data_IF_723187176903
#
_entry.id   IF_723187176903
#
_cell.length_a   1.000
_cell.length_b   1.000
_cell.length_c   1.000
_cell.angle_alpha   90.00
_cell.angle_beta   90.00
_cell.angle_gamma   90.00
#
_symmetry.space_group_name_H-M   'P 1'
#
loop_
_entity.id
_entity.type
_entity.pdbx_description
1 polymer ?
#
# COMPACT_ATOMS: atom_id res chain seq x y z
N UNK A 1 -54.13 -5.01 12.90
CA UNK A 1 -53.04 -3.83 12.07
C UNK A 1 -51.77 -4.54 13.05
N UNK A 2 -51.25 -5.47 12.34
CA UNK A 2 -50.09 -5.84 13.05
C UNK A 2 -48.86 -5.45 11.31
N UNK A 3 -48.40 -4.49 11.90
CA UNK A 3 -47.29 -3.84 10.88
C UNK A 3 -46.17 -3.42 11.26
N UNK A 4 -45.57 -4.10 12.54
CA UNK A 4 -43.87 -2.94 12.87
C UNK A 4 -43.09 -3.98 13.58
N UNK A 5 -43.02 -4.94 13.19
CA UNK A 5 -42.07 -6.12 13.60
C UNK A 5 -40.79 -6.95 12.44
N UNK A 6 -41.08 -6.53 11.37
CA UNK A 6 -40.20 -6.52 10.33
C UNK A 6 -39.17 -6.06 9.88
N UNK A 7 -39.36 -4.89 10.16
CA UNK A 7 -38.22 -3.76 9.69
C UNK A 7 -36.96 -3.67 10.21
N UNK A 8 -37.22 -3.97 11.58
CA UNK A 8 -35.84 -3.99 12.41
C UNK A 8 -35.03 -4.96 11.82
N UNK A 9 -35.45 -6.12 11.84
CA UNK A 9 -34.42 -7.48 11.29
C UNK A 9 -33.95 -7.31 9.88
N UNK A 10 -34.85 -6.43 9.08
CA UNK A 10 -34.57 -6.29 7.58
C UNK A 10 -32.84 -5.09 7.50
N UNK A 11 -32.75 -4.12 8.89
CA UNK A 11 -31.83 -3.20 8.60
C UNK A 11 -30.84 -4.03 9.08
N UNK A 12 -30.66 -5.03 10.58
CA UNK A 12 -29.46 -5.02 10.52
C UNK A 12 -28.87 -6.34 9.71
N UNK A 13 -29.63 -6.59 9.05
CA UNK A 13 -28.73 -7.65 7.42
C UNK A 13 -28.20 -6.66 6.74
N UNK A 14 -28.19 -5.44 6.39
CA UNK A 14 -27.75 -4.32 5.75
C UNK A 14 -26.57 -4.23 6.47
N UNK A 15 -26.49 -3.56 7.62
CA UNK A 15 -25.53 -3.14 8.14
C UNK A 15 -24.52 -4.14 8.41
N UNK A 16 -24.55 -5.55 8.56
CA UNK A 16 -23.88 -6.84 8.39
C UNK A 16 -22.88 -6.64 7.31
N UNK A 17 -23.09 -6.24 6.45
CA UNK A 17 -22.24 -6.10 5.20
C UNK A 17 -21.32 -5.23 5.08
N UNK A 18 -21.27 -3.81 5.35
CA UNK A 18 -20.30 -3.13 6.02
C UNK A 18 -19.43 -3.61 6.42
N UNK A 19 -19.70 -3.78 7.44
CA UNK A 19 -18.36 -4.83 8.84
C UNK A 19 -17.54 -6.17 8.29
N UNK A 20 -18.58 -6.87 7.54
CA UNK A 20 -17.94 -8.25 7.34
C UNK A 20 -16.39 -7.87 6.45
N UNK A 21 -16.01 -7.18 6.17
CA UNK A 21 -14.57 -7.08 4.50
C UNK A 21 -13.69 -6.21 5.93
N UNK A 22 -13.97 -5.84 7.26
CA UNK A 22 -12.99 -4.51 7.83
C UNK A 22 -12.12 -5.88 8.63
N UNK A 23 -12.79 -6.58 9.26
CA UNK A 23 -11.99 -7.86 10.20
C UNK A 23 -11.01 -8.35 9.55
N UNK A 24 -9.61 -7.86 10.38
CA UNK A 24 -8.49 -8.74 10.46
C UNK A 24 -8.32 -9.83 11.38
N UNK A 25 -7.95 -10.97 11.07
CA UNK A 25 -7.74 -11.81 11.77
C UNK A 25 -6.09 -12.02 12.76
N UNK A 26 -5.21 -11.89 12.20
CA UNK A 26 -4.05 -11.82 12.26
C UNK A 26 -3.37 -10.48 12.51
N UNK A 27 -3.03 -10.10 14.08
CA UNK A 27 -2.80 -8.59 14.02
C UNK A 27 -1.17 -8.29 13.65
N UNK A 28 -1.30 -7.03 13.34
CA UNK A 28 -0.24 -7.08 12.57
C UNK A 28 0.46 -7.36 11.30
N UNK A 29 -0.46 -8.15 10.84
CA UNK A 29 -0.73 -8.77 9.50
C UNK A 29 -0.21 -7.51 8.75
N UNK A 30 0.03 -7.38 7.51
CA UNK A 30 0.43 -6.36 6.36
C UNK A 30 -0.33 -7.13 4.82
N UNK A 31 -0.63 -5.76 4.29
CA UNK A 31 -1.37 -6.18 3.23
C UNK A 31 -0.73 -4.99 2.27
N UNK A 32 -1.14 -5.48 0.80
CA UNK A 32 -1.13 -4.42 -0.30
C UNK A 32 -2.74 -3.93 -0.89
N UNK A 33 -3.03 -2.99 -0.97
CA UNK A 33 -4.34 -2.50 -1.40
C UNK A 33 -4.08 -1.68 -2.73
N UNK A 34 -5.26 -1.86 -3.64
CA UNK A 34 -5.22 -0.61 -4.49
C UNK A 34 -3.60 -0.31 -5.54
N UNK A 35 -3.14 -1.40 -5.59
CA UNK A 35 -2.25 -1.34 -6.95
C UNK A 35 -2.52 -1.83 -8.10
N UNK A 36 -1.31 -1.86 -8.82
CA UNK A 36 -2.11 -2.44 -10.51
C UNK A 36 -1.79 -4.10 -10.61
N UNK A 37 -0.78 -4.16 -9.47
CA UNK A 37 -0.26 -5.97 -9.71
C UNK A 37 -0.25 -6.25 -8.05
N UNK A 38 -0.19 -7.27 -7.35
CA UNK A 38 -0.17 -7.95 -6.34
C UNK A 38 0.94 -7.40 -5.72
N UNK A 39 1.98 -7.26 -6.07
CA UNK A 39 3.16 -6.78 -5.42
C UNK A 39 3.46 -5.45 -5.20
N UNK A 40 2.92 -4.50 -5.66
CA UNK A 40 2.42 -3.26 -5.70
C UNK A 40 1.43 -2.66 -4.63
N UNK A 41 1.07 -1.53 -3.69
CA UNK A 41 -0.48 -0.58 -3.47
C UNK A 41 -0.16 -0.02 -2.25
N UNK A 42 -0.39 0.72 -1.78
CA UNK A 42 -1.08 1.50 -0.67
C UNK A 42 -0.52 -0.25 0.59
N UNK A 43 0.20 0.18 1.39
CA UNK A 43 0.27 -0.50 2.57
C UNK A 43 -0.71 -0.46 4.26
N UNK A 44 -1.36 -1.59 4.10
CA UNK A 44 -2.42 -1.72 5.36
C UNK A 44 -1.96 -2.44 5.88
N UNK A 45 -1.79 -2.03 7.60
CA UNK A 45 -1.62 -3.15 8.50
C UNK A 45 -2.68 -2.94 9.73
N UNK A 46 -3.03 -4.84 9.73
CA UNK A 46 -4.21 -5.28 10.96
C UNK A 46 -3.76 -4.64 11.92
N UNK A 47 -4.47 -3.67 12.34
CA UNK A 47 -4.50 -3.56 14.05
C UNK A 47 -6.11 -3.22 14.69
N UNK A 48 -6.12 -3.96 15.67
CA UNK A 48 -6.91 -4.07 16.68
C UNK A 48 -8.27 -4.62 15.95
N UNK A 49 -8.19 -5.47 15.10
CA UNK A 49 -8.47 -6.72 14.23
C UNK A 49 -9.77 -5.76 13.45
N UNK A 50 -8.48 -4.42 12.68
CA UNK A 50 -9.38 -3.83 11.70
C UNK A 50 -7.91 -2.95 11.02
N UNK A 51 -8.15 -3.40 9.49
CA UNK A 51 -7.30 -2.82 8.35
C UNK A 51 -7.12 -1.37 8.69
N UNK A 52 -5.93 -0.89 8.66
CA UNK A 52 -5.58 0.84 8.99
C UNK A 52 -4.80 0.87 7.94
N UNK A 53 -4.97 2.01 6.68
CA UNK A 53 -3.72 2.99 6.01
C UNK A 53 -2.44 3.27 7.00
N UNK A 54 -1.47 3.25 6.53
CA UNK A 54 -0.02 3.64 6.94
C UNK A 54 0.22 4.71 6.63
N UNK A 55 0.74 5.20 7.53
CA UNK A 55 0.75 7.00 7.11
C UNK A 55 2.19 7.10 6.37
N UNK A 56 2.39 7.89 5.17
CA UNK A 56 3.38 8.48 4.28
C UNK A 56 4.16 9.39 5.08
N UNK A 57 4.37 10.10 6.13
CA UNK A 57 5.50 10.59 7.04
C UNK A 57 6.24 10.18 7.28
N UNK A 58 7.86 10.21 6.76
CA UNK A 58 8.68 9.59 6.75
C UNK A 58 8.51 8.14 6.79
N UNK A 59 7.99 7.80 5.72
CA UNK A 59 8.15 6.12 4.94
C UNK A 59 9.40 6.20 3.84
N UNK A 60 10.07 5.48 3.74
CA UNK A 60 11.64 5.31 3.43
C UNK A 60 11.58 3.84 2.62
N UNK A 61 12.58 3.93 2.26
CA UNK A 61 13.46 2.58 2.39
C UNK A 61 13.57 1.11 2.66
N UNK A 62 13.86 1.58 4.33
CA UNK A 62 13.73 0.73 5.31
C UNK A 62 12.17 0.31 5.41
N UNK A 63 11.57 1.23 5.77
CA UNK A 63 10.08 0.74 6.19
C UNK A 63 9.64 0.03 4.51
N UNK A 64 9.77 0.32 3.25
CA UNK A 64 9.42 -0.83 2.22
C UNK A 64 10.05 -1.89 1.86
N UNK A 65 11.55 -2.14 2.64
CA UNK A 65 12.06 -3.67 2.62
C UNK A 65 11.73 -4.41 3.46
N UNK A 66 11.15 -3.72 4.94
CA UNK A 66 10.68 -4.48 5.72
C UNK A 66 9.22 -4.82 5.46
N UNK A 67 8.34 -3.78 5.20
CA UNK A 67 6.92 -4.06 4.73
C UNK A 67 7.32 -5.50 3.13
N UNK A 68 8.24 -5.67 1.64
CA UNK A 68 8.14 -6.43 1.34
C UNK A 68 9.00 -8.22 1.92
N UNK A 69 9.46 -7.75 2.63
CA UNK A 69 9.85 -8.72 3.11
C UNK A 69 8.99 -9.81 4.12
N UNK A 70 8.65 -9.22 4.59
CA UNK A 70 7.41 -10.04 5.73
C UNK A 70 6.41 -10.53 4.38
N UNK A 71 6.05 -9.87 3.18
CA UNK A 71 5.08 -10.12 2.19
C UNK A 71 5.85 -11.40 1.18
N UNK A 72 7.04 -11.75 1.79
CA UNK A 72 7.64 -12.86 1.02
C UNK A 72 8.65 -12.81 -0.03
N UNK A 73 9.11 -10.85 -0.21
CA UNK A 73 9.89 -10.40 -1.32
C UNK A 73 11.62 -10.09 -0.65
N UNK A 74 11.88 -10.49 -1.66
CA UNK A 74 13.76 -9.88 -1.56
C UNK A 74 13.96 -8.21 -1.25
N UNK A 75 13.33 -8.05 -2.24
CA UNK A 75 13.46 -5.93 -2.10
C UNK A 75 12.63 -5.20 -2.36
N UNK A 76 12.22 -3.90 -2.08
CA UNK A 76 10.75 -3.44 -1.96
C UNK A 76 11.44 -1.83 -2.09
N UNK A 77 10.67 -0.25 -2.68
CA UNK A 77 10.96 0.64 -2.71
C UNK A 77 9.83 1.56 -1.86
N UNK A 78 9.77 2.36 -0.95
CA UNK A 78 8.59 3.45 -0.86
C UNK A 78 7.90 3.90 -2.25
N UNK A 79 6.95 3.74 -2.72
CA UNK A 79 6.19 4.50 -3.40
C UNK A 79 4.75 5.30 -3.16
N UNK A 80 5.08 6.37 -4.26
CA UNK A 80 3.81 7.74 -3.73
C UNK A 80 2.62 7.07 -3.88
N UNK A 81 1.58 6.54 -3.18
CA UNK A 81 0.12 6.15 -3.77
C UNK A 81 -0.74 7.10 -3.78
N UNK A 82 -0.52 8.40 -3.19
CA UNK A 82 -1.30 9.37 -3.89
C UNK A 82 -2.62 9.45 -3.06
N UNK A 83 -3.14 8.98 -2.38
CA UNK A 83 -4.16 8.30 -1.75
C UNK A 83 -4.52 9.15 -0.22
N UNK A 84 -5.78 9.91 0.00
CA UNK A 84 -5.87 10.37 1.08
C UNK A 84 -6.85 10.12 1.71
N UNK A 85 -6.67 9.10 2.74
CA UNK A 85 -7.36 8.00 3.32
C UNK A 85 -8.20 9.28 4.71
N UNK A 86 -9.37 8.76 4.67
CA UNK A 86 -10.30 9.75 5.81
C UNK A 86 -10.19 9.24 7.07
N UNK A 87 -9.26 8.28 7.12
CA UNK A 87 -8.99 8.19 8.61
C UNK A 87 -8.09 8.66 9.15
N UNK A 88 -8.27 9.68 10.31
CA UNK A 88 -7.25 10.58 10.82
C UNK A 88 -5.97 9.58 11.55
N UNK A 89 -6.17 8.66 12.40
CA UNK A 89 -5.45 7.70 13.09
C UNK A 89 -5.01 6.96 11.98
N UNK A 90 -3.66 7.02 11.77
CA UNK A 90 -3.10 6.45 10.63
C UNK A 90 -1.75 5.89 11.49
N UNK A 91 -1.32 4.93 11.71
CA UNK A 91 -0.15 4.20 12.41
C UNK A 91 1.16 5.06 11.28
N UNK A 92 2.09 6.09 12.23
CA UNK A 92 2.95 6.42 11.22
C UNK A 92 4.55 5.25 12.00
N UNK A 93 4.56 4.44 10.96
CA UNK A 93 6.78 3.67 11.68
C UNK A 93 7.52 4.23 11.25
N UNK A 94 8.80 3.96 11.86
CA UNK A 94 9.63 4.73 12.23
C UNK A 94 10.45 3.14 12.38
N UNK A 95 11.45 2.44 11.60
CA UNK A 95 11.97 1.39 12.06
C UNK A 95 13.79 1.76 11.44
N UNK A 96 14.41 1.37 12.52
CA UNK A 96 15.52 0.91 12.67
C UNK A 96 16.42 -0.33 11.63
N UNK A 97 15.97 -1.06 10.89
CA UNK A 97 16.13 -1.88 9.81
C UNK A 97 16.38 -3.00 9.77
N UNK A 98 16.55 -3.35 11.21
CA UNK A 98 16.71 -4.97 11.82
C UNK A 98 15.30 -5.39 12.09
N UNK A 99 14.86 -4.70 12.10
CA UNK A 99 12.69 -5.75 12.48
C UNK A 99 12.87 -6.34 10.94
N UNK A 100 12.57 -7.57 11.39
CA UNK A 100 11.42 -8.42 10.53
C UNK A 100 10.18 -8.20 10.20
N UNK A 101 9.27 -7.38 10.67
CA UNK A 101 7.94 -6.83 10.33
C UNK A 101 7.85 -5.73 10.81
N UNK A 102 7.05 -5.08 10.43
CA UNK A 102 6.41 -3.59 10.21
C UNK A 102 6.10 -3.10 11.86
N UNK A 103 4.98 -4.42 12.48
CA UNK A 103 4.87 -4.22 13.87
C UNK A 103 6.00 -4.03 15.16
N UNK A 104 7.30 -5.01 15.06
CA UNK A 104 8.00 -4.56 15.51
C UNK A 104 8.89 -3.20 15.28
N UNK A 105 8.61 -2.28 14.71
CA UNK A 105 9.04 -0.99 14.15
C UNK A 105 8.70 0.00 15.51
N UNK A 106 9.39 0.96 15.81
CA UNK A 106 8.70 2.14 17.01
C UNK A 106 7.55 3.15 15.68
N UNK A 107 6.34 3.54 16.82
CA UNK A 107 4.89 3.88 16.12
C UNK A 107 4.72 5.18 16.37
N UNK A 108 3.90 5.39 16.32
CA UNK A 108 3.15 6.81 16.52
C UNK A 108 1.88 6.88 15.63
N UNK A 109 0.68 6.93 16.22
CA UNK A 109 -0.55 7.32 16.16
C UNK A 109 -0.82 8.64 15.55
N UNK A 110 -0.31 9.73 15.44
CA UNK A 110 -0.08 10.96 14.50
C UNK A 110 0.40 10.97 13.42
N UNK A 111 -0.35 11.33 12.00
CA UNK A 111 -0.04 11.26 10.90
C UNK A 111 -0.72 12.79 10.76
N UNK A 112 0.28 13.32 10.27
CA UNK A 112 0.51 15.24 9.93
C UNK A 112 0.15 14.64 8.08
N UNK A 113 0.68 13.96 7.60
CA UNK A 113 0.55 13.90 5.86
C UNK A 113 -0.95 13.26 5.70
N UNK A 114 -1.03 14.00 4.49
CA UNK A 114 -2.67 13.91 3.66
C UNK A 114 -2.13 12.32 2.57
N UNK A 115 -1.19 11.88 2.84
CA UNK A 115 -1.10 10.83 1.92
C UNK A 115 -0.70 9.58 2.72
N UNK A 116 -0.90 8.66 1.74
CA UNK A 116 -0.99 6.76 2.88
C UNK A 116 0.50 6.64 1.96
N UNK A 117 0.76 5.78 2.89
CA UNK A 117 2.22 5.09 2.52
C UNK A 117 1.82 3.57 1.51
N UNK A 118 3.13 3.62 0.31
CA UNK A 118 2.82 2.45 -0.51
C UNK A 118 4.05 1.81 -0.79
N UNK A 119 4.11 0.76 -1.17
CA UNK A 119 5.09 0.08 -1.61
C UNK A 119 5.07 -0.25 -3.26
N UNK A 120 6.33 -0.85 -3.43
CA UNK A 120 6.65 -1.85 -4.92
C UNK A 120 7.41 -2.88 -4.24
N UNK A 121 7.18 -4.32 -4.73
CA UNK A 121 7.63 -5.52 -4.07
C UNK A 121 8.23 -5.91 -5.13
N UNK A 122 9.46 -7.24 -5.19
CA UNK A 122 9.77 -7.82 -6.19
C UNK A 122 10.84 -9.05 -5.82
N UNK A 123 11.02 -9.85 -5.96
CA UNK A 123 11.74 -11.15 -5.77
C UNK A 123 13.51 -11.04 -6.41
N UNK A 124 13.49 -10.67 -7.68
CA UNK A 124 14.55 -10.06 -8.09
C UNK A 124 15.05 -8.49 -8.58
N UNK A 125 16.48 -8.33 -8.40
CA UNK A 125 17.09 -7.17 -9.55
C UNK A 125 16.69 -6.88 -10.76
N UNK A 126 16.71 -5.79 -11.12
CA UNK A 126 17.11 -5.29 -12.68
C UNK A 126 18.45 -4.14 -12.92
N UNK A 127 18.55 -4.70 -13.86
CA UNK A 127 19.58 -3.53 -14.08
C UNK A 127 19.38 -2.24 -14.29
N UNK A 128 20.07 -0.90 -14.24
CA UNK A 128 19.62 0.43 -14.00
C UNK A 128 19.41 0.81 -15.54
N UNK A 129 19.83 0.06 -16.63
CA UNK A 129 19.95 0.33 -17.89
C UNK A 129 18.63 -0.45 -18.53
N UNK A 130 17.64 -0.79 -18.22
CA UNK A 130 16.87 -1.84 -18.18
C UNK A 130 15.42 -1.10 -18.10
N UNK A 131 14.57 -1.30 -19.75
CA UNK A 131 13.62 -0.51 -19.47
C UNK A 131 12.29 -1.55 -19.93
N UNK A 132 11.08 -2.10 -20.11
CA UNK A 132 10.19 -2.68 -20.04
C UNK A 132 8.62 -2.05 -20.33
N UNK A 133 8.36 -2.62 -21.37
CA UNK A 133 6.71 -2.23 -21.47
C UNK A 133 5.69 -3.14 -20.97
N UNK A 134 5.27 -2.90 -19.65
CA UNK A 134 3.89 -3.82 -19.35
C UNK A 134 2.49 -3.87 -19.73
N UNK A 135 1.90 -4.28 -19.67
CA UNK A 135 0.49 -4.28 -19.35
C UNK A 135 0.01 -3.99 -21.72
N UNK A 136 0.42 -4.52 -22.24
CA UNK A 136 0.52 -4.13 -23.22
C UNK A 136 -0.46 -4.79 -23.79
N UNK A 137 -1.46 -5.32 -24.32
CA UNK A 137 -2.61 -5.75 -25.27
C UNK A 137 -1.74 -6.28 -26.47
N UNK A 138 -0.95 -6.16 -27.08
CA UNK A 138 0.39 -6.14 -27.95
C UNK A 138 1.50 -6.94 -27.63
N UNK A 139 2.21 -8.07 -27.26
CA UNK A 139 3.70 -8.18 -26.90
C UNK A 139 4.48 -7.21 -27.44
N UNK A 140 5.22 -6.64 -26.72
CA UNK A 140 6.38 -5.85 -27.53
C UNK A 140 5.70 -4.61 -28.17
N UNK A 141 4.88 -4.27 -28.61
CA UNK A 141 4.18 -2.82 -29.40
C UNK A 141 3.39 -1.76 -28.53
N UNK A 142 2.52 -1.92 -27.20
CA UNK A 142 2.42 -0.72 -26.71
C UNK A 142 2.78 -1.35 -25.20
N UNK A 143 2.05 -0.63 -24.53
CA UNK A 143 1.99 -1.17 -22.56
C UNK A 143 2.53 0.67 -22.01
N UNK A 144 2.67 -0.02 -20.56
CA UNK A 144 2.96 0.89 -19.82
C UNK A 144 4.68 1.11 -19.47
N UNK A 145 5.31 1.80 -19.90
CA UNK A 145 6.58 1.92 -19.51
C UNK A 145 7.14 1.99 -17.79
N UNK A 146 7.84 0.85 -17.75
CA UNK A 146 8.67 0.61 -16.56
C UNK A 146 10.28 0.87 -16.77
N UNK A 147 10.66 1.91 -15.97
CA UNK A 147 12.12 1.93 -15.61
C UNK A 147 12.43 1.08 -14.41
N UNK A 148 14.09 0.32 -14.88
CA UNK A 148 14.71 0.27 -13.43
C UNK A 148 15.70 1.03 -12.73
N UNK A 149 15.11 1.34 -11.59
CA UNK A 149 15.73 2.43 -10.67
C UNK A 149 16.76 1.76 -9.00
N UNK A 150 17.42 1.98 -9.02
CA UNK A 150 18.06 1.53 -7.81
C UNK A 150 17.41 -0.44 -7.75
N UNK A 151 17.91 -1.24 -8.71
CA UNK A 151 17.67 -1.95 -9.05
C UNK A 151 16.21 -2.96 -8.98
N UNK A 152 15.14 -1.97 -8.60
CA UNK A 152 14.02 -2.05 -9.03
C UNK A 152 13.43 -1.30 -10.15
N UNK A 153 12.15 -2.23 -10.40
CA UNK A 153 10.86 -1.98 -11.49
C UNK A 153 10.21 -0.84 -10.62
N UNK A 154 9.74 0.30 -11.03
CA UNK A 154 8.84 1.45 -10.87
C UNK A 154 8.48 2.00 -12.27
N UNK A 155 6.49 2.69 -12.48
CA UNK A 155 6.56 3.52 -13.64
C UNK A 155 6.87 4.93 -13.21
N UNK A 156 6.84 5.56 -14.48
CA UNK A 156 7.19 7.16 -14.59
C UNK A 156 5.81 7.80 -14.44
N UNK A 157 6.02 8.96 -13.31
CA UNK A 157 4.84 9.68 -13.75
C UNK A 157 4.99 10.58 -14.55
N UNK A 158 3.60 10.95 -15.25
CA UNK A 158 2.77 11.60 -16.13
C UNK A 158 3.06 13.52 -15.25
N UNK A 159 2.99 13.59 -14.50
CA UNK A 159 3.30 14.74 -13.43
C UNK A 159 4.16 15.35 -13.20
N UNK A 160 4.78 16.49 -14.02
CA UNK A 160 6.08 17.34 -13.75
C UNK A 160 6.37 18.21 -12.83
N UNK A 161 5.42 17.76 -11.26
CA UNK A 161 5.08 18.80 -10.07
C UNK A 161 5.97 18.29 -9.03
N UNK A 162 6.87 17.69 -8.69
CA UNK A 162 7.28 16.81 -7.52
C UNK A 162 9.00 17.73 -7.38
N UNK A 163 9.43 18.77 -5.99
CA UNK A 163 10.71 18.94 -6.26
C UNK A 163 11.85 18.23 -5.86
N UNK A 164 11.60 16.78 -5.89
CA UNK A 164 12.35 15.74 -5.78
C UNK A 164 11.93 14.24 -6.35
N UNK A 165 13.38 14.14 -7.28
CA UNK A 165 13.37 13.47 -8.38
C UNK A 165 13.65 11.97 -7.59
N UNK A 166 13.29 11.54 -6.31
CA UNK A 166 13.38 10.63 -6.12
C UNK A 166 12.73 9.66 -5.35
N UNK A 167 11.16 9.79 -6.13
CA UNK A 167 10.05 8.96 -5.79
C UNK A 167 9.27 8.43 -7.33
N UNK A 168 8.84 7.13 -6.73
CA UNK A 168 8.40 6.50 -7.65
C UNK A 168 6.52 6.69 -7.81
N UNK A 169 6.27 6.69 -8.97
CA UNK A 169 4.70 6.59 -8.77
C UNK A 169 3.73 5.35 -8.48
N UNK A 170 2.83 4.90 -8.18
CA UNK A 170 1.96 4.06 -8.60
C UNK A 170 0.71 4.71 -9.33
N UNK A 171 0.55 4.42 -10.53
CA UNK A 171 -0.35 4.69 -11.58
C UNK A 171 -1.79 4.34 -10.79
N UNK A 172 -2.46 5.21 -10.90
CA UNK A 172 -3.79 5.33 -10.26
C UNK A 172 -4.81 4.49 -11.46
#
# INVERSE_FOLDING_TARGET
>A
MPGVRVVIASVLLSIACEVAGQQCSNEGAVRLVDGMTENEGRVEICYSRRWSAVCGTGWDRIEARITCGELGFQYGAPVDHGRISDQIYRPRFSCDGHETHLQYCSYSAYCYSSEDAGVICQSSQCNETDVRLVDGRLSNANGRVEICFNGLWGSVCDDCGMPEMHKWCADN
#
